data_IF_639059079275
#
_entry.id   IF_639059079275
#
_cell.length_a   1.000
_cell.length_b   1.000
_cell.length_c   1.000
_cell.angle_alpha   90.00
_cell.angle_beta   90.00
_cell.angle_gamma   90.00
#
_symmetry.space_group_name_H-M   'P 1'
#
loop_
_entity.id
_entity.type
_entity.pdbx_description
1 polymer ?
#
# COMPACT_ATOMS: atom_id res chain seq x y z
N UNK A 1 4.29 22.68 42.81
CA UNK A 1 4.64 23.13 41.86
C UNK A 1 3.78 22.35 40.47
N UNK A 2 3.46 23.20 40.16
CA UNK A 2 1.93 22.40 39.41
C UNK A 2 2.90 22.17 38.01
N UNK A 3 2.54 20.59 37.59
CA UNK A 3 3.13 19.88 36.39
C UNK A 3 1.90 20.58 35.30
N UNK A 4 2.32 21.35 34.67
CA UNK A 4 1.39 21.93 33.75
C UNK A 4 1.72 20.83 32.66
N UNK A 5 1.25 19.45 32.38
CA UNK A 5 1.18 18.70 31.00
C UNK A 5 0.61 19.54 30.16
N UNK A 6 1.70 19.93 28.96
CA UNK A 6 0.71 20.21 28.11
C UNK A 6 0.83 18.90 27.16
N UNK A 7 -0.60 19.07 27.04
CA UNK A 7 -1.19 17.38 26.58
C UNK A 7 -1.09 17.67 24.99
N UNK A 8 -0.34 17.08 23.98
CA UNK A 8 0.13 17.20 22.89
C UNK A 8 -0.93 17.01 21.98
N UNK A 9 -0.75 18.17 21.00
CA UNK A 9 -2.19 17.79 20.14
C UNK A 9 -1.41 17.66 19.02
N UNK A 10 -2.06 17.04 18.12
CA UNK A 10 -1.72 16.11 17.06
C UNK A 10 -2.95 16.97 16.04
N UNK A 11 -2.07 17.94 15.02
CA UNK A 11 -2.76 18.17 14.21
C UNK A 11 -2.58 17.28 12.63
N UNK A 12 -3.78 17.29 12.07
CA UNK A 12 -4.34 16.26 10.77
C UNK A 12 -5.11 16.56 9.76
N UNK A 13 -5.89 15.84 8.85
CA UNK A 13 -6.75 16.14 7.96
C UNK A 13 -7.70 14.88 8.30
N UNK A 14 -8.96 15.26 8.15
CA UNK A 14 -10.06 14.31 7.63
C UNK A 14 -11.01 14.79 6.78
N UNK A 15 -11.29 13.48 5.85
CA UNK A 15 -12.63 13.44 5.01
C UNK A 15 -13.39 13.03 5.49
N UNK A 16 -14.60 13.57 4.79
CA UNK A 16 -16.13 13.19 4.75
C UNK A 16 -16.83 12.94 3.64
N UNK A 17 -17.88 12.37 3.50
CA UNK A 17 -18.89 12.18 2.40
C UNK A 17 -19.48 14.20 2.55
N UNK A 18 -20.50 14.64 1.59
CA UNK A 18 -21.27 15.31 1.15
C UNK A 18 -21.79 16.10 2.60
N UNK A 19 -22.37 15.50 3.17
CA UNK A 19 -22.99 15.39 4.57
C UNK A 19 -22.59 15.61 5.79
N UNK A 20 -21.17 15.53 5.10
CA UNK A 20 -20.33 15.70 7.18
C UNK A 20 -20.52 14.26 7.68
N UNK A 21 -20.66 13.23 6.78
CA UNK A 21 -21.07 12.04 7.45
C UNK A 21 -19.94 11.04 7.37
N UNK A 22 -19.26 10.33 8.22
CA UNK A 22 -18.38 9.15 8.36
C UNK A 22 -19.37 7.37 8.46
N UNK A 23 -18.48 6.86 7.67
CA UNK A 23 -19.15 5.45 8.38
C UNK A 23 -18.22 4.57 8.35
N UNK A 24 -17.52 4.48 9.01
CA UNK A 24 -16.52 2.88 9.92
C UNK A 24 -17.14 1.87 10.32
N UNK A 25 -17.24 0.66 9.47
CA UNK A 25 -17.33 -0.17 9.97
C UNK A 25 -18.94 -0.62 9.97
N UNK A 26 -19.57 0.42 8.68
CA UNK A 26 -21.26 0.54 8.73
C UNK A 26 -21.82 1.30 9.89
N UNK A 27 -21.21 1.64 10.82
CA UNK A 27 -22.28 2.67 11.70
C UNK A 27 -21.66 4.48 11.39
N UNK A 28 -23.16 4.81 10.91
CA UNK A 28 -22.50 6.37 10.30
C UNK A 28 -22.29 6.81 11.69
N UNK A 29 -21.65 7.91 11.62
CA UNK A 29 -21.25 9.32 12.45
C UNK A 29 -21.77 10.77 11.92
N UNK A 30 -22.28 11.87 12.76
CA UNK A 30 -22.61 12.80 11.61
C UNK A 30 -21.44 13.96 12.55
N UNK A 31 -21.26 14.88 11.51
CA UNK A 31 -19.89 15.82 12.55
C UNK A 31 -20.53 17.04 12.01
N UNK A 32 -20.28 18.07 12.35
CA UNK A 32 -20.14 19.12 12.12
C UNK A 32 -18.94 19.95 12.46
N UNK A 33 -18.68 21.25 10.91
CA UNK A 33 -17.53 22.33 10.41
C UNK A 33 -17.79 23.13 11.00
N UNK A 34 -17.33 24.29 12.31
CA UNK A 34 -16.65 23.84 13.32
C UNK A 34 -16.79 23.07 14.69
N UNK A 35 -16.54 22.39 14.93
CA UNK A 35 -16.94 21.24 16.20
C UNK A 35 -16.03 20.46 16.61
N UNK A 36 -16.26 20.51 18.01
CA UNK A 36 -15.65 19.15 18.77
C UNK A 36 -16.42 17.78 19.52
N UNK A 37 -16.12 16.94 18.89
CA UNK A 37 -16.30 15.38 19.44
C UNK A 37 -15.61 14.50 20.17
N UNK A 38 -15.83 14.16 20.65
CA UNK A 38 -15.17 12.88 21.99
C UNK A 38 -16.02 11.53 21.83
N UNK A 39 -15.62 10.14 22.14
CA UNK A 39 -15.92 9.13 22.11
C UNK A 39 -15.14 8.60 23.54
N UNK A 40 -15.98 7.76 24.19
CA UNK A 40 -16.27 6.65 25.14
C UNK A 40 -15.46 5.25 25.01
N UNK A 41 -14.42 4.79 25.62
CA UNK A 41 -14.13 3.39 24.96
C UNK A 41 -12.67 3.57 24.92
N UNK A 42 -12.19 2.05 24.79
CA UNK A 42 -10.82 2.24 24.40
C UNK A 42 -10.82 2.06 22.80
N UNK A 43 -9.73 2.81 21.96
CA UNK A 43 -9.36 2.87 21.08
C UNK A 43 -8.68 1.58 20.24
N UNK A 44 -9.53 1.37 19.13
CA UNK A 44 -8.77 0.53 17.99
C UNK A 44 -8.56 1.14 16.94
N UNK A 45 -7.43 1.51 15.92
CA UNK A 45 -7.34 1.76 14.96
C UNK A 45 -8.12 1.53 13.54
N UNK A 46 -8.66 -0.12 13.90
CA UNK A 46 -9.85 -0.74 12.80
C UNK A 46 -10.64 -0.89 13.08
N UNK A 47 -11.13 -0.32 14.79
CA UNK A 47 -12.42 -0.86 15.22
C UNK A 47 -13.21 0.48 15.66
N UNK A 48 -12.64 1.26 16.47
CA UNK A 48 -13.36 2.41 17.49
C UNK A 48 -12.41 3.46 17.52
N UNK A 49 -13.13 4.72 17.12
CA UNK A 49 -12.16 6.36 17.35
C UNK A 49 -12.38 6.89 16.62
N UNK A 50 -12.19 8.11 16.36
CA UNK A 50 -12.15 9.06 14.83
C UNK A 50 -11.06 9.33 14.39
N UNK A 51 -11.19 8.31 13.44
CA UNK A 51 -9.66 8.42 12.44
C UNK A 51 -9.59 9.91 11.62
N UNK A 52 -8.19 9.59 11.57
CA UNK A 52 -7.45 11.04 10.95
C UNK A 52 -6.34 10.67 10.30
N UNK A 53 -5.84 11.51 9.59
CA UNK A 53 -4.26 11.67 9.06
C UNK A 53 -3.60 12.61 8.95
N UNK A 54 -2.09 12.09 9.41
CA UNK A 54 -1.49 13.73 9.73
C UNK A 54 -1.14 14.50 8.22
N UNK A 55 -0.80 13.61 7.51
CA UNK A 55 -0.73 14.09 5.91
C UNK A 55 -2.73 14.01 5.58
N UNK A 56 -2.40 15.36 4.14
CA UNK A 56 -3.65 15.10 3.50
C UNK A 56 -3.99 14.67 2.66
N UNK A 57 -3.12 14.19 1.58
CA UNK A 57 -2.64 12.74 0.81
C UNK A 57 -3.31 11.79 1.26
N UNK A 58 -3.08 11.02 2.50
CA UNK A 58 -3.25 10.42 2.88
C UNK A 58 -4.67 9.66 3.00
N UNK A 59 -5.72 10.70 3.57
CA UNK A 59 -6.58 10.66 3.84
C UNK A 59 -7.35 10.11 2.53
N UNK A 60 -7.15 10.10 1.36
CA UNK A 60 -7.55 9.87 0.26
C UNK A 60 -7.06 8.39 -0.42
N UNK A 61 -6.41 7.47 0.74
CA UNK A 61 -5.73 6.23 0.60
C UNK A 61 -7.60 5.31 1.08
N UNK A 62 -8.56 6.04 2.05
CA UNK A 62 -9.37 5.75 2.66
C UNK A 62 -10.81 6.44 2.09
N UNK A 63 -10.91 6.75 1.42
CA UNK A 63 -11.89 7.94 0.97
C UNK A 63 -11.27 8.41 -1.04
N UNK A 64 -12.57 8.35 -1.83
CA UNK A 64 -12.80 8.79 -3.42
C UNK A 64 -11.99 10.04 -3.42
N UNK A 65 -11.03 10.54 -4.07
CA UNK A 65 -10.47 11.82 -4.86
C UNK A 65 -11.53 12.19 -5.29
N UNK A 66 -12.34 13.12 -4.43
CA UNK A 66 -13.45 13.80 -5.16
C UNK A 66 -14.02 14.56 -4.16
N UNK A 67 -14.23 15.93 -5.50
CA UNK A 67 -14.60 17.03 -4.94
C UNK A 67 -15.94 17.16 -4.28
N UNK A 68 -16.66 16.48 -4.15
CA UNK A 68 -18.16 16.49 -3.81
C UNK A 68 -17.81 16.15 -2.25
N UNK A 69 -16.93 15.20 -1.95
CA UNK A 69 -16.04 15.19 -0.27
C UNK A 69 -15.98 16.56 0.36
N UNK A 70 -16.01 16.68 1.85
CA UNK A 70 -16.11 17.58 2.55
C UNK A 70 -14.26 17.25 3.23
N UNK A 71 -13.56 17.84 3.12
CA UNK A 71 -12.15 17.93 3.61
C UNK A 71 -12.18 19.12 4.50
N UNK A 72 -11.41 18.54 5.78
CA UNK A 72 -10.93 19.54 7.13
C UNK A 72 -10.07 19.55 7.51
N UNK A 73 -9.55 20.07 8.19
CA UNK A 73 -8.53 20.63 9.14
C UNK A 73 -8.99 20.32 10.17
N UNK A 74 -8.16 19.01 11.40
CA UNK A 74 -8.83 18.60 12.70
C UNK A 74 -7.88 18.44 13.83
N UNK A 75 -7.93 18.67 14.91
CA UNK A 75 -6.76 18.32 15.88
C UNK A 75 -7.24 17.78 17.17
N UNK A 76 -6.27 16.78 17.09
CA UNK A 76 -6.70 15.37 17.86
C UNK A 76 -6.14 15.85 19.50
N UNK A 77 -6.66 16.19 20.52
CA UNK A 77 -6.43 16.80 21.76
C UNK A 77 -6.12 15.90 22.62
N UNK A 78 -7.31 14.60 22.42
CA UNK A 78 -7.18 12.93 23.49
C UNK A 78 -5.84 12.64 23.38
N UNK A 79 -6.30 11.05 23.65
CA UNK A 79 -5.27 10.07 23.29
C UNK A 79 -5.38 9.61 21.38
N UNK A 80 -3.72 9.33 21.26
CA UNK A 80 -3.65 8.92 20.16
C UNK A 80 -3.12 7.74 19.57
N UNK A 81 -3.60 6.96 18.84
CA UNK A 81 -3.23 5.73 18.50
C UNK A 81 -2.55 5.74 16.99
N UNK A 82 -1.60 5.47 16.40
CA UNK A 82 -1.29 5.81 15.54
C UNK A 82 -0.42 4.58 14.44
N UNK A 83 -0.84 3.98 13.68
CA UNK A 83 -0.63 2.80 12.66
C UNK A 83 -0.51 3.46 10.63
N UNK A 84 0.95 3.19 10.45
CA UNK A 84 1.19 3.53 8.83
C UNK A 84 0.55 5.30 8.78
N UNK A 85 -0.42 5.45 7.60
CA UNK A 85 -0.38 6.49 7.63
C UNK A 85 -1.98 7.20 8.22
N UNK A 86 -2.07 6.47 9.05
CA UNK A 86 -3.70 6.47 9.48
C UNK A 86 -3.79 6.70 10.94
N UNK A 87 -4.18 7.88 11.88
CA UNK A 87 -3.99 8.07 13.21
C UNK A 87 -5.70 7.98 13.63
N UNK A 88 -6.34 7.41 14.90
CA UNK A 88 -7.50 7.34 15.59
C UNK A 88 -7.24 8.20 16.87
N UNK A 89 -8.09 8.71 17.40
CA UNK A 89 -8.11 9.81 18.90
C UNK A 89 -9.95 9.57 19.42
N UNK A 90 -9.67 9.33 20.65
CA UNK A 90 -10.71 9.46 21.51
C UNK A 90 -11.55 11.32 21.67
N UNK A 91 -10.91 12.27 21.20
CA UNK A 91 -10.94 13.52 21.04
C UNK A 91 -10.70 14.37 19.65
N UNK A 92 -11.45 14.73 19.23
CA UNK A 92 -11.00 15.53 17.71
C UNK A 92 -11.81 16.68 17.79
N UNK A 93 -11.33 17.84 17.25
CA UNK A 93 -11.57 18.47 17.08
C UNK A 93 -11.57 19.28 15.46
N UNK A 94 -12.90 19.44 14.74
CA UNK A 94 -12.80 20.18 13.11
C UNK A 94 -12.69 21.16 13.34
N UNK A 95 -11.77 21.63 12.75
CA UNK A 95 -11.68 23.62 12.89
C UNK A 95 -12.20 24.33 11.93
N UNK A 96 -11.75 23.81 10.33
CA UNK A 96 -12.54 24.38 9.16
C UNK A 96 -12.51 23.12 8.42
N UNK A 97 -12.98 23.55 7.31
CA UNK A 97 -13.44 23.11 5.63
C UNK A 97 -12.15 23.87 4.93
N UNK A 98 -11.54 22.71 4.39
CA UNK A 98 -10.52 23.14 3.03
C UNK A 98 -11.54 23.43 2.03
N UNK A 99 -11.27 24.21 1.34
CA UNK A 99 -11.86 24.17 0.11
C UNK A 99 -11.20 23.52 -0.85
N UNK A 100 -11.52 23.08 -1.86
CA UNK A 100 -11.29 21.87 -2.92
C UNK A 100 -9.94 22.33 -3.84
N UNK A 101 -9.68 23.91 -4.39
CA UNK A 101 -8.59 23.98 -4.34
C UNK A 101 -7.61 24.60 -3.58
N UNK A 102 -7.53 24.37 -2.01
CA UNK A 102 -6.62 24.77 -1.53
C UNK A 102 -6.40 23.11 -1.21
N UNK A 103 -6.87 21.93 -1.13
CA UNK A 103 -6.96 20.52 -1.22
C UNK A 103 -6.41 20.38 -1.89
N UNK A 104 -5.85 20.65 -3.46
CA UNK A 104 -5.07 20.73 -4.52
C UNK A 104 -3.98 21.10 -4.52
N UNK A 105 -3.66 22.05 -3.62
CA UNK A 105 -2.39 22.90 -3.61
C UNK A 105 -1.45 21.74 -2.10
N UNK A 106 -2.43 21.24 -1.33
CA UNK A 106 -1.70 20.86 -0.25
C UNK A 106 -1.22 19.20 -0.16
N UNK A 107 -2.45 18.57 -1.48
CA UNK A 107 -1.80 16.98 -1.77
C UNK A 107 -0.78 16.80 -2.54
N UNK A 108 -0.70 17.96 -3.37
CA UNK A 108 0.64 18.45 -4.45
C UNK A 108 1.95 19.06 -4.27
N UNK A 109 3.06 18.84 -4.71
CA UNK A 109 4.50 19.02 -4.50
C UNK A 109 4.54 19.75 -6.18
N UNK A 110 3.65 20.68 -6.35
CA UNK A 110 3.95 21.83 -7.64
C UNK A 110 2.48 22.39 -8.03
N UNK A 111 2.22 23.34 -9.06
CA UNK A 111 1.35 23.82 -9.20
C UNK A 111 0.37 23.09 -10.28
N UNK A 112 -1.08 23.85 -10.48
CA UNK A 112 -1.88 23.65 -11.77
C UNK A 112 -1.65 21.92 -11.92
N UNK A 113 -2.07 21.16 -10.81
CA UNK A 113 -2.32 19.89 -11.12
C UNK A 113 -3.59 19.60 -10.58
N UNK A 114 -4.25 18.50 -11.28
CA UNK A 114 -4.96 18.15 -10.99
C UNK A 114 -5.21 16.88 -10.46
N UNK A 115 -5.57 16.19 -9.43
CA UNK A 115 -5.17 14.68 -9.14
C UNK A 115 -4.50 14.73 -7.62
N UNK A 116 -3.82 13.89 -7.31
CA UNK A 116 -2.82 13.88 -5.97
C UNK A 116 -1.41 13.33 -6.43
N UNK A 117 -1.07 13.59 -5.29
CA UNK A 117 0.36 13.31 -5.03
C UNK A 117 1.39 13.20 -6.23
N UNK A 118 1.49 14.29 -6.90
CA UNK A 118 2.23 14.67 -7.75
C UNK A 118 3.18 15.32 -7.43
N UNK A 119 4.34 15.15 -8.05
CA UNK A 119 5.74 16.44 -7.51
C UNK A 119 5.97 16.69 -9.38
N UNK A 120 6.04 17.91 -9.45
CA UNK A 120 6.46 19.17 -10.68
C UNK A 120 4.96 19.16 -11.26
N UNK A 121 4.72 20.20 -11.93
CA UNK A 121 3.75 21.50 -12.23
C UNK A 121 2.87 21.08 -13.81
N UNK A 122 1.45 21.12 -13.25
CA UNK A 122 1.02 20.71 -14.57
C UNK A 122 0.17 19.12 -14.96
N UNK A 123 0.50 18.77 -13.69
CA UNK A 123 0.33 17.20 -13.59
C UNK A 123 -1.39 16.77 -14.11
N UNK A 124 -2.23 16.17 -14.51
CA UNK A 124 -3.44 15.70 -14.66
C UNK A 124 -2.97 13.89 -14.39
N UNK A 125 -3.88 13.75 -13.36
CA UNK A 125 -3.84 12.78 -12.79
C UNK A 125 -3.41 12.08 -11.47
N UNK A 126 -2.83 10.78 -11.22
CA UNK A 126 -2.08 10.91 -10.06
C UNK A 126 -0.61 10.44 -9.39
N UNK A 127 -0.20 10.51 -8.79
CA UNK A 127 2.01 10.25 -8.33
C UNK A 127 2.35 10.42 -9.56
N UNK A 128 2.42 11.45 -10.32
CA UNK A 128 3.25 11.88 -11.54
C UNK A 128 4.42 12.22 -10.75
N UNK A 129 5.66 11.81 -11.32
CA UNK A 129 6.93 12.73 -10.88
C UNK A 129 6.71 13.18 -12.05
N UNK A 130 7.65 14.37 -12.49
CA UNK A 130 7.65 15.39 -13.67
C UNK A 130 6.58 16.94 -13.90
N UNK A 131 6.68 17.15 -15.09
CA UNK A 131 6.14 17.84 -15.54
C UNK A 131 4.73 17.76 -17.09
N UNK A 132 3.87 18.41 -16.90
CA UNK A 132 2.95 18.33 -18.09
C UNK A 132 2.78 16.81 -18.42
N UNK A 133 2.27 15.81 -17.67
CA UNK A 133 2.10 14.07 -17.72
C UNK A 133 -0.09 13.89 -17.63
N UNK A 134 -0.34 13.75 -18.40
CA UNK A 134 -1.89 12.99 -18.46
C UNK A 134 -1.80 11.79 -18.40
N UNK A 135 -2.48 11.34 -17.32
CA UNK A 135 -2.64 10.15 -16.41
C UNK A 135 -1.74 9.97 -15.04
N UNK A 136 -1.93 8.04 -14.93
CA UNK A 136 -0.88 8.46 -13.52
C UNK A 136 0.28 7.45 -13.06
N UNK A 137 1.14 7.88 -12.64
CA UNK A 137 2.33 7.12 -12.04
C UNK A 137 3.09 7.39 -13.50
N UNK A 138 3.26 8.72 -14.11
CA UNK A 138 4.49 8.54 -14.85
C UNK A 138 5.73 9.41 -14.27
N UNK A 139 6.56 9.42 -14.43
CA UNK A 139 7.96 9.58 -14.35
C UNK A 139 8.77 10.23 -15.51
N UNK A 140 9.00 11.45 -15.38
CA UNK A 140 9.36 12.51 -16.77
C UNK A 140 8.23 13.36 -17.37
N UNK A 141 8.70 14.16 -18.22
CA UNK A 141 7.99 14.90 -19.03
C UNK A 141 6.75 14.93 -19.73
N UNK A 142 6.10 15.39 -19.81
CA UNK A 142 4.99 15.41 -21.40
C UNK A 142 4.45 14.02 -21.90
N UNK A 143 4.33 13.28 -20.85
CA UNK A 143 3.58 11.71 -20.81
C UNK A 143 2.18 11.96 -20.90
N UNK A 144 1.69 11.15 -21.76
CA UNK A 144 0.24 10.28 -21.75
C UNK A 144 -0.11 9.17 -21.65
N UNK A 145 -0.68 9.12 -20.84
CA UNK A 145 -0.93 7.08 -20.41
C UNK A 145 -1.15 7.35 -19.13
N UNK A 146 -0.47 5.85 -18.24
CA UNK A 146 -0.24 5.70 -17.29
C UNK A 146 1.22 5.21 -17.28
N UNK A 147 2.17 5.01 -15.62
CA UNK A 147 3.12 4.14 -15.40
C UNK A 147 4.07 3.95 -16.68
N UNK A 148 4.64 5.50 -17.38
CA UNK A 148 5.91 5.81 -18.48
C UNK A 148 6.94 6.49 -17.31
N UNK A 149 7.87 5.99 -18.10
CA UNK A 149 9.16 6.61 -17.47
C UNK A 149 9.70 6.58 -18.31
N UNK A 150 10.76 7.87 -18.53
CA UNK A 150 10.98 9.11 -19.86
C UNK A 150 9.66 9.81 -20.36
N UNK A 151 10.09 10.40 -21.64
CA UNK A 151 9.66 11.32 -21.84
C UNK A 151 8.35 11.46 -23.20
N UNK A 152 7.66 11.91 -23.42
CA UNK A 152 6.78 12.24 -24.53
C UNK A 152 6.08 11.07 -25.15
N UNK A 153 5.62 10.17 -23.82
CA UNK A 153 5.24 9.08 -24.36
C UNK A 153 3.68 9.08 -24.59
N UNK A 154 3.19 8.69 -25.71
CA UNK A 154 1.72 8.54 -26.15
C UNK A 154 0.96 7.46 -25.49
N UNK A 155 1.38 6.16 -24.77
CA UNK A 155 0.87 5.05 -24.37
C UNK A 155 1.13 4.76 -23.13
N UNK A 156 0.50 3.45 -22.46
CA UNK A 156 1.12 3.19 -21.04
C UNK A 156 2.45 2.43 -21.03
N UNK A 157 2.83 2.26 -20.01
CA UNK A 157 3.66 1.23 -19.62
C UNK A 157 5.04 1.02 -19.90
N UNK A 158 5.55 2.56 -20.68
CA UNK A 158 6.69 2.62 -21.61
C UNK A 158 7.70 3.02 -20.88
N UNK A 159 9.18 2.32 -21.29
CA UNK A 159 10.37 2.92 -20.48
C UNK A 159 11.15 3.65 -21.89
N UNK A 160 11.79 5.05 -21.96
CA UNK A 160 12.08 5.70 -23.00
C UNK A 160 11.45 6.35 -23.77
N UNK A 161 11.65 7.09 -24.49
CA UNK A 161 10.71 8.36 -24.88
C UNK A 161 9.94 8.06 -26.74
N UNK A 162 9.08 9.11 -26.49
CA UNK A 162 8.17 9.42 -27.72
C UNK A 162 7.50 7.97 -28.45
N UNK A 163 7.43 7.41 -27.48
CA UNK A 163 6.46 5.38 -27.73
C UNK A 163 5.10 5.52 -27.56
N UNK A 164 4.55 5.68 -29.17
CA UNK A 164 3.20 5.45 -29.05
C UNK A 164 2.26 4.28 -29.04
N UNK A 165 2.97 2.68 -29.04
CA UNK A 165 2.62 2.02 -28.81
C UNK A 165 3.47 0.89 -27.25
N UNK A 166 2.26 0.37 -26.69
CA UNK A 166 2.77 -0.23 -25.70
C UNK A 166 3.96 -1.31 -26.09
N UNK A 167 4.91 -1.54 -24.87
CA UNK A 167 6.41 -1.96 -25.39
C UNK A 167 6.15 -3.72 -24.44
N UNK A 168 6.79 -4.16 -25.53
CA UNK A 168 6.83 -5.77 -25.40
C UNK A 168 7.75 -5.72 -24.29
N UNK A 169 7.72 -6.72 -23.34
CA UNK A 169 8.68 -6.63 -21.73
C UNK A 169 9.55 -8.19 -22.29
N UNK A 170 10.34 -8.27 -21.32
CA UNK A 170 11.43 -8.95 -21.52
C UNK A 170 11.12 -10.12 -20.49
N UNK A 171 11.14 -11.36 -20.46
CA UNK A 171 11.42 -12.16 -19.65
C UNK A 171 12.44 -13.45 -19.72
N UNK A 172 12.71 -13.94 -18.33
CA UNK A 172 13.97 -14.45 -18.20
C UNK A 172 15.02 -14.01 -19.23
N UNK A 173 15.03 -12.20 -19.25
CA UNK A 173 16.69 -11.76 -19.95
C UNK A 173 16.19 -12.16 -21.14
N UNK A 174 14.69 -12.48 -22.02
CA UNK A 174 15.00 -12.70 -23.20
C UNK A 174 14.01 -11.87 -23.56
N UNK A 175 13.69 -11.49 -25.25
CA UNK A 175 12.62 -10.53 -25.45
C UNK A 175 11.33 -11.56 -25.64
N UNK A 176 9.93 -10.92 -25.40
CA UNK A 176 9.16 -11.89 -25.46
C UNK A 176 7.94 -11.09 -26.01
N UNK A 177 6.81 -12.29 -26.34
CA UNK A 177 5.78 -10.99 -27.26
C UNK A 177 5.01 -10.66 -26.72
N UNK A 178 4.56 -10.98 -25.11
CA UNK A 178 3.84 -10.29 -23.63
C UNK A 178 4.36 -8.36 -23.68
N UNK A 179 3.01 -7.93 -23.44
CA UNK A 179 2.86 -6.48 -23.05
C UNK A 179 3.02 -6.46 -21.57
N UNK A 180 3.28 -5.44 -20.55
CA UNK A 180 3.20 -5.74 -19.58
C UNK A 180 1.35 -5.56 -18.86
N UNK A 181 0.48 -5.23 -19.74
CA UNK A 181 -0.53 -6.13 -19.53
C UNK A 181 -1.08 -7.49 -20.07
N UNK A 182 -0.53 -7.82 -20.75
CA UNK A 182 -0.70 -9.84 -20.58
C UNK A 182 -0.10 -9.89 -19.49
N UNK A 183 1.21 -9.76 -18.52
CA UNK A 183 1.45 -9.78 -17.35
C UNK A 183 0.72 -9.71 -16.29
N UNK A 184 0.19 -8.66 -16.12
CA UNK A 184 -1.08 -7.93 -15.38
C UNK A 184 -2.20 -8.98 -15.03
N UNK A 185 -2.20 -9.16 -16.04
CA UNK A 185 -3.55 -10.45 -16.19
C UNK A 185 -2.94 -11.67 -16.18
N UNK A 186 -2.04 -12.01 -16.05
CA UNK A 186 -1.91 -13.65 -16.04
C UNK A 186 -2.35 -14.16 -14.81
N UNK A 187 -2.52 -15.75 -15.40
CA UNK A 187 -3.31 -16.00 -14.01
C UNK A 187 -1.54 -16.92 -13.35
N UNK A 188 -0.17 -16.28 -14.19
CA UNK A 188 1.33 -16.90 -13.44
C UNK A 188 1.33 -15.80 -12.53
N UNK A 189 1.25 -14.49 -12.73
CA UNK A 189 1.04 -13.71 -11.19
C UNK A 189 0.21 -13.38 -10.57
N UNK A 190 -1.12 -13.80 -10.88
CA UNK A 190 -2.11 -14.32 -9.78
C UNK A 190 -1.75 -15.33 -8.79
N UNK A 191 -1.00 -16.35 -9.65
CA UNK A 191 -0.30 -17.57 -8.47
C UNK A 191 0.74 -17.24 -7.79
N UNK A 192 2.13 -16.20 -8.39
CA UNK A 192 3.03 -15.64 -7.53
C UNK A 192 2.57 -14.66 -6.63
N UNK A 193 1.93 -13.83 -7.06
CA UNK A 193 1.37 -13.08 -5.68
C UNK A 193 0.90 -13.33 -4.23
N UNK A 194 0.67 -14.55 -4.61
CA UNK A 194 -0.04 -15.45 -3.02
C UNK A 194 0.96 -16.50 -2.57
N UNK A 195 2.35 -15.98 -2.86
CA UNK A 195 3.52 -16.31 -2.07
C UNK A 195 3.35 -15.79 -1.03
N UNK A 196 3.26 -16.48 -0.01
CA UNK A 196 3.29 -16.55 2.07
C UNK A 196 4.80 -16.61 2.11
N UNK A 197 4.48 -15.01 3.12
CA UNK A 197 5.72 -14.26 3.27
C UNK A 197 6.13 -14.41 4.88
N UNK A 198 4.97 -15.20 5.53
CA UNK A 198 5.12 -15.36 6.86
C UNK A 198 4.43 -17.08 7.33
N UNK A 199 5.43 -17.70 7.60
CA UNK A 199 4.82 -18.71 7.33
C UNK A 199 5.52 -19.38 8.51
N UNK A 200 4.92 -19.77 9.74
CA UNK A 200 5.35 -20.53 10.86
C UNK A 200 4.79 -21.99 11.10
N UNK A 201 6.27 -22.83 11.30
CA UNK A 201 6.13 -24.42 11.37
C UNK A 201 6.18 -24.54 12.92
N UNK A 202 5.80 -25.49 13.18
CA UNK A 202 5.84 -26.25 14.69
C UNK A 202 7.44 -27.35 15.05
N UNK A 203 8.10 -27.26 15.34
CA UNK A 203 9.08 -28.04 15.31
C UNK A 203 8.75 -28.61 16.45
N UNK A 204 9.03 -30.38 16.27
CA UNK A 204 8.89 -30.76 17.80
C UNK A 204 9.98 -30.74 18.55
N UNK A 205 9.86 -31.25 19.96
CA UNK A 205 11.21 -31.37 21.00
C UNK A 205 11.92 -32.56 20.13
N UNK A 206 11.67 -33.53 19.94
CA UNK A 206 12.70 -34.76 19.36
C UNK A 206 13.25 -34.23 17.70
N UNK A 207 12.91 -32.92 17.29
CA UNK A 207 13.37 -32.65 15.53
C UNK A 207 14.04 -31.60 15.90
N UNK A 208 14.68 -30.98 17.36
CA UNK A 208 14.96 -29.73 17.29
C UNK A 208 16.79 -30.28 17.54
N UNK A 209 17.81 -29.17 16.60
CA UNK A 209 19.05 -29.09 16.73
C UNK A 209 19.48 -28.83 17.93
N UNK A 210 20.31 -28.99 18.20
CA UNK A 210 21.31 -28.73 20.00
C UNK A 210 21.24 -26.88 20.05
N UNK A 211 21.35 -26.08 19.10
CA UNK A 211 21.14 -24.56 19.05
C UNK A 211 19.81 -24.52 19.51
N UNK A 212 19.06 -24.96 18.76
CA UNK A 212 17.52 -24.30 18.69
C UNK A 212 16.96 -25.16 20.11
N UNK A 213 17.72 -25.89 20.50
CA UNK A 213 16.63 -26.63 22.17
C UNK A 213 17.91 -25.66 23.53
N UNK A 214 18.95 -25.12 22.87
CA UNK A 214 19.25 -23.93 23.92
C UNK A 214 18.79 -22.54 23.65
N UNK A 215 18.49 -22.43 22.60
CA UNK A 215 17.47 -21.21 22.20
C UNK A 215 16.56 -21.02 22.69
N UNK A 216 15.77 -22.27 22.78
CA UNK A 216 14.14 -22.40 23.28
C UNK A 216 14.07 -23.61 24.26
N UNK A 217 14.59 -23.06 26.32
CA UNK A 217 14.93 -23.92 27.28
C UNK A 217 13.54 -24.76 27.39
N UNK A 218 12.36 -24.07 26.94
CA UNK A 218 11.09 -24.86 27.49
C UNK A 218 11.02 -25.86 26.52
N UNK A 219 11.28 -25.78 25.58
CA UNK A 219 10.64 -27.05 24.63
C UNK A 219 10.05 -28.70 24.92
N UNK A 220 11.33 -29.01 26.20
CA UNK A 220 10.28 -30.22 27.00
C UNK A 220 9.33 -30.17 27.37
N UNK A 221 8.89 -29.06 27.77
CA UNK A 221 7.46 -28.72 28.73
C UNK A 221 6.38 -28.39 27.51
N UNK A 222 6.43 -28.00 26.45
CA UNK A 222 5.73 -27.32 25.62
C UNK A 222 5.47 -28.46 24.32
N UNK A 223 6.73 -29.26 24.70
CA UNK A 223 6.86 -30.24 23.34
C UNK A 223 7.32 -29.91 22.15
N UNK A 224 7.92 -28.50 22.00
CA UNK A 224 8.60 -27.70 20.83
C UNK A 224 8.79 -26.36 20.76
N UNK A 225 9.20 -25.93 19.41
CA UNK A 225 8.72 -23.98 19.20
C UNK A 225 7.85 -24.20 18.05
N UNK A 226 7.64 -22.89 17.95
CA UNK A 226 7.17 -22.48 16.65
C UNK A 226 8.41 -21.38 15.96
N UNK A 227 8.54 -22.42 15.06
CA UNK A 227 9.66 -21.46 13.86
C UNK A 227 9.25 -21.13 12.64
N UNK A 228 9.57 -19.76 12.92
CA UNK A 228 9.46 -18.63 11.96
C UNK A 228 10.28 -18.92 10.55
N UNK A 229 9.58 -19.35 9.26
CA UNK A 229 10.59 -19.70 8.15
C UNK A 229 10.68 -18.88 7.20
N UNK A 230 11.79 -18.39 6.87
CA UNK A 230 12.34 -17.31 5.70
C UNK A 230 11.85 -17.29 4.46
N UNK A 231 11.86 -16.16 3.70
CA UNK A 231 11.23 -15.75 2.42
C UNK A 231 11.70 -17.10 1.39
N UNK A 232 12.37 -17.74 1.24
CA UNK A 232 13.22 -18.97 0.57
C UNK A 232 12.00 -20.29 0.56
N UNK A 233 12.08 -20.64 2.16
CA UNK A 233 11.48 -21.81 2.70
C UNK A 233 9.55 -21.70 2.66
N UNK A 234 9.46 -20.60 3.27
CA UNK A 234 7.92 -19.93 2.09
C UNK A 234 7.57 -20.52 0.76
N UNK A 235 8.52 -19.80 0.04
CA UNK A 235 8.41 -19.92 -1.36
C UNK A 235 8.19 -21.64 -1.58
N UNK A 236 9.34 -22.38 -1.23
CA UNK A 236 9.15 -23.42 -1.22
C UNK A 236 8.09 -24.80 -0.99
N UNK A 237 8.05 -24.48 0.14
CA UNK A 237 6.59 -24.93 0.59
C UNK A 237 5.49 -24.98 -0.47
N UNK A 238 5.25 -23.63 -0.81
CA UNK A 238 3.59 -22.82 -1.60
C UNK A 238 3.84 -23.58 -2.63
N UNK A 239 5.55 -23.86 -3.10
CA UNK A 239 5.64 -24.50 -4.61
C UNK A 239 4.82 -26.00 -4.68
N UNK A 240 5.70 -26.80 -3.13
CA UNK A 240 5.38 -27.99 -3.01
C UNK A 240 3.65 -28.24 -2.86
N UNK A 241 3.23 -27.19 -2.98
CA UNK A 241 1.27 -27.26 -2.20
C UNK A 241 0.70 -27.21 -3.69
N UNK A 242 1.45 -26.59 -4.60
CA UNK A 242 0.72 -26.58 -5.96
C UNK A 242 0.71 -27.65 -6.50
N UNK A 243 -1.17 -27.52 -7.40
CA UNK A 243 -1.34 -28.81 -8.36
C UNK A 243 -0.02 -28.51 -9.13
N UNK A 244 -0.18 -29.59 -10.32
CA UNK A 244 0.38 -29.77 -11.29
C UNK A 244 -0.33 -29.00 -12.51
N UNK A 245 -0.98 -28.44 -12.81
CA UNK A 245 -1.51 -27.29 -13.35
C UNK A 245 -1.51 -26.22 -12.69
N UNK A 246 -1.26 -25.57 -11.72
CA UNK A 246 -0.46 -24.28 -11.48
C UNK A 246 0.71 -24.14 -11.86
N UNK A 247 2.13 -25.40 -11.48
CA UNK A 247 3.20 -25.50 -11.73
C UNK A 247 3.03 -25.38 -13.47
N UNK A 248 2.55 -25.67 -13.90
CA UNK A 248 2.57 -25.79 -15.61
C UNK A 248 2.32 -24.10 -16.19
N UNK A 249 1.26 -23.74 -15.56
CA UNK A 249 0.80 -21.94 -15.49
C UNK A 249 2.38 -20.97 -15.62
N UNK A 250 3.11 -21.68 -14.35
CA UNK A 250 4.34 -20.41 -14.12
C UNK A 250 5.49 -20.89 -14.80
N UNK A 251 5.73 -22.37 -15.77
CA UNK A 251 6.28 -23.03 -16.49
C UNK A 251 5.84 -22.52 -17.79
N UNK A 252 5.08 -22.31 -17.82
CA UNK A 252 4.32 -22.02 -19.39
C UNK A 252 5.06 -20.25 -19.49
N UNK A 253 5.31 -19.35 -18.70
CA UNK A 253 5.50 -18.48 -18.88
C UNK A 253 7.18 -18.34 -20.16
N UNK A 254 6.74 -16.85 -20.59
CA UNK A 254 7.43 -17.30 -21.91
C UNK A 254 9.18 -17.01 -21.53
N UNK A 255 10.17 -18.07 -22.28
CA UNK A 255 11.09 -18.28 -22.39
C UNK A 255 11.26 -18.28 -20.36
N UNK A 256 10.71 -19.11 -20.43
CA UNK A 256 10.86 -19.81 -18.74
C UNK A 256 12.55 -20.57 -18.59
N UNK A 257 12.62 -19.97 -17.50
CA UNK A 257 14.36 -20.23 -17.30
C UNK A 257 14.55 -20.63 -15.71
N UNK A 258 14.59 -22.06 -15.02
CA UNK A 258 14.36 -22.52 -13.80
C UNK A 258 15.45 -21.99 -12.84
N UNK A 259 17.09 -21.73 -13.41
CA UNK A 259 17.79 -21.13 -12.62
C UNK A 259 17.42 -19.65 -12.35
N UNK A 260 17.19 -18.74 -13.91
CA UNK A 260 16.95 -17.67 -13.19
C UNK A 260 15.70 -17.35 -12.63
N UNK A 261 14.72 -18.65 -11.90
CA UNK A 261 13.31 -18.47 -11.64
C UNK A 261 14.01 -18.43 -9.88
N UNK A 262 14.72 -19.41 -10.22
CA UNK A 262 15.26 -19.84 -8.51
C UNK A 262 15.78 -18.39 -7.99
N UNK A 263 16.81 -17.90 -8.62
CA UNK A 263 17.54 -16.67 -8.25
C UNK A 263 16.60 -15.37 -7.79
N UNK A 264 15.30 -15.39 -8.80
CA UNK A 264 14.62 -14.21 -8.61
C UNK A 264 13.32 -14.96 -7.15
N UNK A 265 13.04 -15.74 -7.11
CA UNK A 265 12.26 -16.23 -6.14
C UNK A 265 12.74 -17.42 -4.97
N UNK A 266 13.65 -17.79 -5.09
CA UNK A 266 14.49 -18.57 -4.04
C UNK A 266 13.72 -20.12 -4.24
N UNK A 267 12.85 -20.21 -5.19
CA UNK A 267 11.97 -21.60 -5.19
C UNK A 267 12.28 -22.13 -6.40
N UNK A 268 13.21 -23.68 -5.88
CA UNK A 268 13.27 -24.87 -6.92
C UNK A 268 12.23 -25.25 -7.41
N UNK A 269 11.76 -25.16 -8.65
CA UNK A 269 10.91 -26.01 -9.51
C UNK A 269 11.47 -27.65 -9.84
N UNK A 270 12.24 -27.81 -9.69
CA UNK A 270 13.08 -29.45 -10.23
C UNK A 270 12.17 -30.43 -8.57
N UNK A 271 12.59 -29.64 -7.46
CA UNK A 271 12.07 -30.32 -5.78
C UNK A 271 10.15 -29.96 -6.13
#
# INVERSE_FOLDING_TARGET
>A
MENNNVQEVVHGFKVFRPDWTCSPNGNTKQYTCPGKFEEEGELDICGHGMHFCENAADCFNYYDFDSNNKVAEVIAYGTVLKEGDKSCTDKLEIVREIPWDEVLRIVNTGKNCTGRCNTGNRNTGNRNTGNRNTGDWNTGDWNTGNRNTGDWNKSSFNTGCFMTEEQKIMFFNKPSDWTYNDWLRSDARYLLNRIPKNVVEWIYSEDMTDEEKAEHPTHETTGGYLKVLDESDCGQLWWGSLSDRQKNIIKALPNFDPEIFYQCTGINVNE
#
